data_IF_385646554725
#
_entry.id   IF_385646554725
#
_cell.length_a   1.000
_cell.length_b   1.000
_cell.length_c   1.000
_cell.angle_alpha   90.00
_cell.angle_beta   90.00
_cell.angle_gamma   90.00
#
_symmetry.space_group_name_H-M   'P 1'
#
loop_
_entity.id
_entity.type
_entity.pdbx_description
1 polymer ?
#
# COMPACT_ATOMS: atom_id res chain seq x y z
N UNK A 1 16.73 2.31 13.42
CA UNK A 1 15.83 1.05 12.92
C UNK A 1 14.74 1.90 11.76
N UNK A 2 15.52 2.22 10.49
CA UNK A 2 14.58 2.99 9.98
C UNK A 2 15.02 3.25 8.62
N UNK A 3 14.11 1.86 7.78
CA UNK A 3 13.84 2.44 6.05
C UNK A 3 12.60 2.74 5.79
N UNK A 4 11.63 3.58 5.00
CA UNK A 4 10.47 3.61 4.63
C UNK A 4 10.50 2.54 3.52
N UNK A 5 10.03 0.97 3.89
CA UNK A 5 9.55 0.75 2.87
C UNK A 5 8.44 1.40 1.87
N UNK A 6 7.68 1.12 0.85
CA UNK A 6 7.47 1.28 0.09
C UNK A 6 6.80 0.53 -0.56
N UNK A 7 5.24 -0.12 -0.65
CA UNK A 7 4.57 -1.07 -0.99
C UNK A 7 4.25 -0.62 -2.98
N UNK A 8 4.12 -1.12 -3.54
CA UNK A 8 3.56 -1.20 -5.15
C UNK A 8 3.05 -2.40 -5.54
N UNK A 9 1.69 -2.57 -6.23
CA UNK A 9 1.40 -3.79 -6.75
C UNK A 9 0.64 -3.77 -8.31
N UNK A 10 0.66 -5.14 -8.67
CA UNK A 10 -0.22 -5.53 -9.99
C UNK A 10 0.91 -4.90 -10.84
N UNK A 11 1.41 -5.25 -12.44
CA UNK A 11 1.56 -5.11 -13.47
C UNK A 11 1.42 -4.68 -14.74
N UNK A 12 0.22 -3.50 -13.91
CA UNK A 12 -0.38 -2.52 -14.79
C UNK A 12 0.33 -1.44 -14.82
N UNK A 13 1.24 -1.19 -15.55
CA UNK A 13 2.25 0.30 -15.11
C UNK A 13 2.00 1.41 -15.00
N UNK A 14 0.95 1.80 -16.56
CA UNK A 14 0.02 2.92 -16.76
C UNK A 14 -0.74 2.72 -15.43
N UNK A 15 -2.20 1.83 -15.28
CA UNK A 15 -3.21 1.79 -14.61
C UNK A 15 -2.82 2.10 -13.14
N UNK A 16 -1.95 1.29 -12.55
CA UNK A 16 -1.59 1.60 -11.25
C UNK A 16 -1.02 2.79 -10.98
N UNK A 17 -0.20 3.75 -11.82
CA UNK A 17 0.60 4.59 -11.92
C UNK A 17 1.82 4.44 -11.20
N UNK A 18 2.22 3.39 -11.87
CA UNK A 18 3.64 2.99 -11.61
C UNK A 18 5.12 4.29 -12.11
N UNK A 19 4.54 4.88 -13.86
CA UNK A 19 5.07 5.88 -14.08
C UNK A 19 5.29 6.86 -13.51
N UNK A 20 4.00 7.70 -12.65
CA UNK A 20 3.65 8.77 -11.98
C UNK A 20 4.41 8.22 -10.33
N UNK A 21 4.42 7.37 -9.97
CA UNK A 21 5.28 6.53 -8.79
C UNK A 21 7.15 6.91 -8.88
N UNK A 22 7.35 6.18 -10.32
CA UNK A 22 8.98 6.37 -10.66
C UNK A 22 9.42 7.55 -10.67
N UNK A 23 8.66 8.89 -11.04
CA UNK A 23 9.02 9.91 -11.40
C UNK A 23 8.55 10.58 -9.74
N UNK A 24 8.13 10.52 -8.98
CA UNK A 24 7.90 10.94 -7.87
C UNK A 24 8.90 10.14 -7.32
N UNK A 25 9.20 9.49 -6.74
CA UNK A 25 11.15 8.87 -6.46
C UNK A 25 12.33 9.64 -6.89
N UNK A 26 12.01 10.05 -7.62
CA UNK A 26 13.47 10.62 -8.42
C UNK A 26 13.15 11.81 -8.06
N UNK A 27 12.16 12.67 -7.77
CA UNK A 27 12.14 14.22 -7.21
C UNK A 27 12.32 13.68 -5.40
N UNK A 28 11.45 13.18 -4.87
CA UNK A 28 11.95 12.42 -3.68
C UNK A 28 13.89 12.54 -3.26
N UNK A 29 14.01 11.88 -3.74
CA UNK A 29 15.53 11.47 -4.07
C UNK A 29 16.23 13.12 -3.97
N UNK A 30 15.77 13.43 -4.97
CA UNK A 30 16.51 14.95 -5.38
C UNK A 30 16.11 16.13 -4.15
N UNK A 31 14.87 15.99 -3.52
CA UNK A 31 14.73 16.67 -2.52
C UNK A 31 15.70 16.32 -1.16
N UNK A 32 15.44 15.11 -0.71
CA UNK A 32 16.57 14.02 0.31
C UNK A 32 17.88 14.75 0.51
N UNK A 33 18.27 14.91 -1.05
CA UNK A 33 19.61 15.03 -1.49
C UNK A 33 19.98 16.70 -0.76
N UNK A 34 19.05 17.65 -1.36
CA UNK A 34 19.31 19.17 -1.63
C UNK A 34 18.19 20.12 -0.09
N UNK A 35 17.97 19.29 0.64
CA UNK A 35 17.30 19.81 1.70
C UNK A 35 17.88 20.05 2.95
N UNK A 36 17.46 21.38 3.34
CA UNK A 36 17.94 21.88 4.30
C UNK A 36 17.12 21.66 5.87
N UNK A 37 16.14 20.96 5.76
CA UNK A 37 15.24 20.50 6.77
C UNK A 37 15.81 20.09 7.94
N UNK A 38 15.73 20.34 9.04
CA UNK A 38 15.87 19.82 10.44
C UNK A 38 15.53 18.18 10.97
N UNK A 39 14.26 18.04 10.45
CA UNK A 39 13.34 16.87 10.12
C UNK A 39 14.47 15.75 9.11
N UNK A 40 15.07 16.09 8.66
CA UNK A 40 15.82 15.48 7.62
C UNK A 40 17.48 15.66 7.75
N UNK A 41 17.93 16.36 8.79
CA UNK A 41 18.99 16.39 8.90
C UNK A 41 19.77 15.51 9.99
N UNK A 42 21.29 14.36 9.30
CA UNK A 42 21.27 13.03 9.77
C UNK A 42 21.10 12.43 9.09
N UNK A 43 20.44 12.47 7.85
CA UNK A 43 20.19 11.19 7.17
C UNK A 43 21.78 11.25 6.32
N UNK A 44 22.80 10.95 7.18
CA UNK A 44 24.31 10.55 6.97
C UNK A 44 24.46 9.76 6.03
N UNK A 45 25.44 9.35 4.87
CA UNK A 45 26.14 8.67 4.27
C UNK A 45 26.60 6.93 5.19
N UNK A 46 25.58 6.09 5.11
CA UNK A 46 26.52 5.11 5.82
C UNK A 46 27.80 4.64 5.57
N UNK A 47 28.89 5.05 6.52
CA UNK A 47 30.31 4.58 6.56
C UNK A 47 30.28 3.05 7.22
N UNK A 48 30.30 2.18 6.36
CA UNK A 48 30.16 0.34 6.49
C UNK A 48 30.59 -0.13 7.58
N UNK A 49 30.06 -0.96 8.39
CA UNK A 49 30.29 -1.89 8.71
C UNK A 49 30.87 -3.05 7.79
N UNK A 50 31.60 -3.04 7.37
CA UNK A 50 31.72 -4.23 6.00
C UNK A 50 33.05 -4.00 5.41
N UNK A 51 34.18 -4.12 5.73
CA UNK A 51 35.77 -4.13 5.28
C UNK A 51 35.46 -5.97 4.64
N UNK A 52 34.40 -6.64 4.59
CA UNK A 52 34.93 -8.09 4.03
C UNK A 52 33.86 -8.45 2.74
N UNK A 53 33.00 -7.02 2.47
CA UNK A 53 31.90 -6.93 0.90
C UNK A 53 32.40 -5.62 -0.08
N UNK A 54 33.15 -5.43 -0.11
CA UNK A 54 33.87 -4.11 -1.15
C UNK A 54 33.32 -4.78 -2.29
N UNK A 55 32.24 -4.83 -2.90
CA UNK A 55 31.66 -4.91 -4.05
C UNK A 55 31.93 -4.02 -4.90
N UNK A 56 32.73 -3.62 -5.46
CA UNK A 56 32.75 -2.64 -6.44
C UNK A 56 31.50 -2.04 -7.69
N UNK A 57 30.28 -3.19 -8.20
CA UNK A 57 29.20 -2.96 -8.52
C UNK A 57 28.38 -2.49 -7.84
N UNK A 58 27.25 -1.72 -8.39
CA UNK A 58 26.40 -1.18 -7.88
C UNK A 58 24.91 -2.23 -7.42
N UNK A 59 24.46 -2.05 -6.42
CA UNK A 59 23.37 -3.30 -5.99
C UNK A 59 22.38 -2.71 -7.09
N UNK A 60 21.76 -4.47 -7.28
CA UNK A 60 21.25 -4.06 -8.87
C UNK A 60 19.81 -3.30 -8.88
N UNK A 61 18.69 -2.94 -9.70
CA UNK A 61 17.70 -2.24 -9.27
C UNK A 61 16.63 -3.35 -9.68
N UNK A 62 16.63 -4.56 -10.07
CA UNK A 62 15.82 -6.03 -10.71
C UNK A 62 16.49 -7.16 -9.88
N UNK A 63 15.48 -7.63 -9.20
CA UNK A 63 15.99 -9.64 -8.95
C UNK A 63 16.22 -10.25 -9.79
N UNK A 64 15.78 -10.17 -10.75
CA UNK A 64 15.30 -11.10 -11.97
C UNK A 64 15.60 -10.93 -13.08
N UNK A 65 16.28 -11.92 -14.06
CA UNK A 65 16.50 -11.31 -15.22
C UNK A 65 15.00 -11.44 -16.15
N UNK A 66 14.87 -10.30 -16.68
CA UNK A 66 13.88 -10.13 -17.01
C UNK A 66 14.24 -10.62 -19.04
N UNK A 67 13.02 -11.27 -19.36
CA UNK A 67 12.93 -12.25 -20.65
C UNK A 67 12.72 -11.03 -21.73
N UNK A 68 12.05 -9.48 -21.35
CA UNK A 68 11.82 -8.62 -22.42
C UNK A 68 13.02 -7.59 -21.60
N UNK A 69 13.54 -6.70 -22.92
CA UNK A 69 14.61 -5.93 -23.03
C UNK A 69 13.40 -4.41 -22.84
N UNK A 70 12.20 -4.58 -23.04
CA UNK A 70 11.69 -3.04 -23.03
C UNK A 70 10.83 -3.19 -22.16
N UNK A 71 10.57 -3.95 -20.82
CA UNK A 71 10.32 -3.32 -19.53
C UNK A 71 10.13 -1.92 -19.42
N UNK A 72 8.66 -1.64 -19.40
CA UNK A 72 8.41 -0.57 -18.94
C UNK A 72 9.03 0.30 -17.38
N UNK A 73 8.98 -0.54 -16.34
CA UNK A 73 8.98 -0.27 -15.04
C UNK A 73 11.18 0.15 -15.28
N UNK A 74 11.84 -1.00 -15.60
CA UNK A 74 13.13 -0.82 -16.04
C UNK A 74 13.21 0.27 -16.40
N UNK A 75 12.73 0.55 -17.49
CA UNK A 75 12.98 1.66 -18.50
C UNK A 75 12.69 2.93 -18.26
N UNK A 76 11.75 3.35 -17.24
CA UNK A 76 11.30 4.29 -16.30
C UNK A 76 12.66 4.34 -14.92
N UNK A 77 13.08 3.30 -14.51
CA UNK A 77 13.77 3.62 -13.57
C UNK A 77 15.48 4.27 -13.90
N UNK A 78 15.71 3.37 -15.21
CA UNK A 78 16.90 4.12 -16.21
C UNK A 78 16.50 5.57 -16.34
N UNK A 79 15.47 5.61 -16.91
CA UNK A 79 15.11 6.86 -17.20
C UNK A 79 15.00 7.97 -16.46
N UNK A 80 14.72 8.20 -15.15
CA UNK A 80 15.01 8.85 -14.20
C UNK A 80 16.18 8.69 -12.79
N UNK A 81 16.95 8.10 -13.72
CA UNK A 81 18.36 7.82 -13.17
C UNK A 81 18.10 6.93 -11.93
N UNK A 82 17.35 6.44 -11.37
CA UNK A 82 17.44 5.58 -10.31
C UNK A 82 18.29 4.23 -9.98
N UNK A 83 19.03 4.26 -9.93
CA UNK A 83 20.32 2.92 -10.26
C UNK A 83 20.86 2.74 -9.24
N UNK A 84 20.13 2.92 -8.03
CA UNK A 84 20.67 2.80 -6.64
C UNK A 84 22.34 3.06 -6.70
N UNK A 85 22.90 4.10 -7.19
CA UNK A 85 24.45 4.98 -7.02
C UNK A 85 24.57 5.69 -5.25
N UNK A 86 25.33 5.68 -5.27
CA UNK A 86 26.37 5.83 -3.41
C UNK A 86 25.57 6.69 -2.96
N UNK A 87 25.62 7.93 -3.74
CA UNK A 87 24.58 9.48 -3.30
C UNK A 87 23.48 9.30 -3.49
N UNK A 88 22.71 8.20 -3.98
CA UNK A 88 21.10 8.30 -3.83
C UNK A 88 20.84 8.08 -2.98
N UNK A 89 19.65 8.82 -2.09
CA UNK A 89 18.99 8.46 -0.81
C UNK A 89 17.29 7.80 -1.17
N UNK A 90 17.28 7.53 -1.81
CA UNK A 90 16.35 6.77 -2.46
C UNK A 90 16.82 5.49 -2.70
N UNK A 91 16.57 4.29 -2.72
CA UNK A 91 17.01 3.29 -2.98
C UNK A 91 15.96 2.30 -3.89
N UNK A 92 16.12 1.44 -5.61
CA UNK A 92 14.70 0.67 -5.00
C UNK A 92 15.20 -0.51 -5.49
N UNK A 93 14.57 -1.83 -5.34
CA UNK A 93 14.46 -2.94 -5.80
C UNK A 93 13.33 -3.16 -6.38
N UNK A 94 12.96 -3.66 -7.88
CA UNK A 94 12.06 -4.35 -8.55
C UNK A 94 12.29 -5.51 -8.35
N UNK A 95 11.20 -6.36 -7.75
CA UNK A 95 10.69 -7.93 -7.63
C UNK A 95 9.58 -8.04 -8.53
N UNK A 96 10.25 -8.49 -9.66
CA UNK A 96 9.00 -9.25 -10.89
C UNK A 96 8.48 -10.42 -10.48
N UNK A 97 8.28 -11.02 -9.25
CA UNK A 97 7.74 -12.30 -8.71
C UNK A 97 6.95 -12.51 -7.20
N UNK A 98 6.46 -13.23 -7.52
CA UNK A 98 5.28 -12.97 -5.91
C UNK A 98 6.07 -12.95 -4.51
N UNK A 99 5.55 -12.68 -3.76
CA UNK A 99 6.37 -13.09 -2.46
C UNK A 99 6.17 -13.90 -1.84
N UNK A 100 7.30 -14.85 -1.76
CA UNK A 100 7.15 -16.06 -0.88
C UNK A 100 8.11 -16.46 0.45
N UNK A 101 7.73 -16.60 1.32
CA UNK A 101 8.52 -17.09 2.64
C UNK A 101 9.54 -18.51 2.06
N UNK A 102 9.60 -19.14 0.90
CA UNK A 102 10.77 -20.31 0.56
C UNK A 102 11.61 -19.70 -0.75
N UNK A 103 11.25 -17.98 -0.80
CA UNK A 103 12.00 -17.36 -1.99
C UNK A 103 13.26 -16.87 -0.74
N UNK A 104 14.99 -17.76 -1.91
CA UNK A 104 16.38 -17.14 -1.39
C UNK A 104 16.46 -15.61 -0.86
N UNK A 105 15.60 -15.30 -1.76
CA UNK A 105 16.23 -13.46 -1.49
C UNK A 105 15.07 -12.85 -0.59
N UNK A 106 14.07 -12.55 -0.49
CA UNK A 106 13.37 -12.26 0.57
C UNK A 106 12.59 -12.48 1.67
N UNK A 107 12.38 -14.16 2.08
CA UNK A 107 11.89 -15.08 3.09
C UNK A 107 10.74 -14.66 3.76
N UNK A 108 9.73 -13.80 2.74
CA UNK A 108 8.69 -13.68 3.91
C UNK A 108 7.61 -13.66 2.38
N UNK A 109 6.41 -14.04 3.37
CA UNK A 109 4.99 -14.39 2.54
C UNK A 109 4.87 -12.41 2.39
N UNK A 110 3.69 -12.50 1.49
CA UNK A 110 2.91 -10.89 1.24
C UNK A 110 2.62 -10.35 2.85
N UNK A 111 1.88 -11.21 3.13
CA UNK A 111 1.27 -10.28 4.42
C UNK A 111 2.52 -9.96 5.78
N UNK A 112 2.98 -10.62 5.81
CA UNK A 112 4.34 -10.05 6.61
C UNK A 112 5.31 -9.54 6.57
N UNK A 113 5.51 -9.35 4.60
CA UNK A 113 6.06 -8.03 4.27
C UNK A 113 5.83 -6.91 4.31
N UNK A 114 4.07 -6.70 4.16
CA UNK A 114 3.51 -5.60 4.29
C UNK A 114 3.17 -4.93 5.83
N UNK A 115 3.52 -5.46 6.42
CA UNK A 115 3.45 -5.42 8.10
C UNK A 115 4.85 -5.21 8.15
N UNK A 116 6.32 -5.31 7.63
CA UNK A 116 7.43 -4.64 7.83
C UNK A 116 7.31 -3.48 6.90
N UNK A 117 6.51 -3.00 5.98
CA UNK A 117 6.56 -1.88 5.00
C UNK A 117 5.98 -1.24 5.80
N UNK A 118 6.44 0.35 5.79
CA UNK A 118 6.30 1.68 6.11
C UNK A 118 5.00 2.51 5.80
N UNK A 119 4.73 2.59 4.50
CA UNK A 119 3.89 3.22 3.50
C UNK A 119 3.82 2.12 2.16
N UNK A 120 2.20 1.98 2.14
CA UNK A 120 1.90 1.60 0.84
C UNK A 120 1.40 2.63 -0.15
N UNK A 121 2.41 2.99 -1.19
CA UNK A 121 1.85 3.93 -2.42
C UNK A 121 1.32 2.97 -3.44
N UNK A 122 -0.34 3.55 -3.67
CA UNK A 122 -1.09 3.18 -4.60
C UNK A 122 -1.30 4.03 -5.56
N UNK A 123 -0.82 5.08 -6.35
CA UNK A 123 -1.12 6.48 -6.98
C UNK A 123 -1.89 5.62 -8.60
N UNK A 124 -2.92 4.71 -8.32
CA UNK A 124 -3.87 4.50 -9.38
C UNK A 124 -4.63 5.55 -10.38
N UNK A 125 -4.31 5.54 -11.76
CA UNK A 125 -5.22 5.95 -12.56
C UNK A 125 -6.74 4.87 -13.10
N UNK A 126 -6.34 4.13 -13.19
CA UNK A 126 -7.51 3.15 -12.55
C UNK A 126 -7.63 1.85 -11.99
N UNK A 127 -8.63 2.05 -11.11
CA UNK A 127 -8.47 1.62 -10.23
C UNK A 127 -10.28 1.22 -9.37
N UNK A 128 -10.83 0.68 -9.97
CA UNK A 128 -12.61 0.39 -9.48
C UNK A 128 -12.63 0.18 -8.02
N UNK A 129 -11.65 -0.33 -7.70
CA UNK A 129 -12.20 -0.38 -5.87
C UNK A 129 -10.78 -0.06 -5.13
N UNK A 130 -9.60 -0.91 -5.17
CA UNK A 130 -8.24 -0.15 -4.03
C UNK A 130 -8.45 -1.53 -2.75
N UNK A 131 -8.18 -3.03 -3.01
CA UNK A 131 -8.36 -3.89 -2.19
C UNK A 131 -6.63 -3.69 -1.00
N UNK A 132 -5.73 -3.62 -2.30
CA UNK A 132 -4.30 -3.34 -1.54
C UNK A 132 -4.33 -2.79 -0.56
N UNK A 133 -4.84 -0.91 -0.91
CA UNK A 133 -4.88 0.03 0.23
C UNK A 133 -5.93 -0.28 1.49
N UNK A 134 -6.98 -1.23 0.79
CA UNK A 134 -7.74 -1.56 1.99
C UNK A 134 -6.91 -2.09 3.13
N UNK A 135 -6.28 -3.35 2.43
CA UNK A 135 -5.70 -4.65 3.15
C UNK A 135 -4.34 -3.67 3.90
N UNK A 136 -3.85 -2.74 3.20
CA UNK A 136 -2.39 -2.19 4.43
C UNK A 136 -3.10 -1.37 5.61
N UNK A 137 -4.56 -0.90 4.93
CA UNK A 137 -5.64 -0.32 6.70
C UNK A 137 -5.70 -0.82 7.39
N UNK A 138 -6.28 -2.62 7.41
CA UNK A 138 -6.47 -3.13 8.13
C UNK A 138 -5.30 -3.98 9.08
N UNK A 139 -4.19 -3.71 8.39
CA UNK A 139 -2.62 -4.13 8.63
C UNK A 139 -2.18 -3.15 9.51
N UNK A 140 -2.56 -1.96 9.57
CA UNK A 140 -2.41 -0.86 10.60
C UNK A 140 -1.09 0.05 9.65
N UNK A 141 -1.22 -0.06 8.00
CA UNK A 141 -0.13 0.37 7.15
C UNK A 141 -0.38 1.96 6.94
N UNK A 142 0.10 2.93 6.78
CA UNK A 142 -0.46 4.23 5.96
C UNK A 142 -0.47 3.75 4.49
N UNK A 143 -1.30 4.40 4.00
CA UNK A 143 -0.79 4.58 2.51
C UNK A 143 -1.49 5.98 1.83
N UNK A 144 -1.11 5.98 0.41
CA UNK A 144 -1.30 6.85 -0.73
C UNK A 144 -2.34 6.24 -1.45
N UNK A 145 -3.51 6.57 -2.01
CA UNK A 145 -4.11 6.22 -2.77
C UNK A 145 -4.41 7.71 -4.01
N UNK A 146 -5.21 7.32 -4.93
CA UNK A 146 -5.46 8.48 -5.65
C UNK A 146 -7.39 8.51 -5.49
N UNK A 147 -7.70 9.88 -5.74
CA UNK A 147 -9.23 10.21 -6.26
C UNK A 147 -9.70 9.58 -7.25
N UNK A 148 -9.10 8.86 -8.00
CA UNK A 148 -9.75 8.30 -9.41
C UNK A 148 -9.49 6.40 -9.01
N UNK A 149 -9.05 6.51 -7.45
CA UNK A 149 -9.68 4.71 -7.02
C UNK A 149 -10.55 4.61 -6.40
N UNK A 150 -11.11 3.54 -6.29
CA UNK A 150 -13.21 3.91 -5.61
C UNK A 150 -12.44 3.64 -3.68
N UNK A 151 -11.56 3.24 -3.21
CA UNK A 151 -10.88 3.58 -2.01
C UNK A 151 -10.52 4.55 -1.63
N UNK A 152 -9.99 5.35 -2.23
CA UNK A 152 -9.39 6.66 -2.53
C UNK A 152 -10.86 7.47 -2.58
N UNK A 153 -11.63 7.22 -2.99
CA UNK A 153 -13.31 8.32 -2.63
C UNK A 153 -13.54 7.71 -1.49
N UNK A 154 -13.65 6.52 -1.68
CA UNK A 154 -14.50 6.30 -0.11
C UNK A 154 -14.14 7.14 0.85
N UNK A 155 -12.51 6.61 0.95
CA UNK A 155 -12.33 7.06 1.99
C UNK A 155 -12.63 9.03 2.40
N UNK A 156 -12.33 9.62 1.24
CA UNK A 156 -12.80 11.03 1.37
C UNK A 156 -13.62 11.32 1.51
N UNK A 157 -15.00 10.40 1.05
CA UNK A 157 -15.99 10.43 1.30
C UNK A 157 -16.57 10.38 2.87
N UNK A 158 -16.14 9.26 3.63
CA UNK A 158 -16.68 8.74 4.99
C UNK A 158 -15.73 9.37 5.72
N UNK A 159 -14.50 9.73 5.93
CA UNK A 159 -13.27 10.04 6.90
C UNK A 159 -13.49 11.89 6.85
N UNK A 160 -13.58 12.59 7.84
CA UNK A 160 -13.45 14.00 7.42
C UNK A 160 -11.70 14.83 7.01
N UNK A 161 -10.88 13.77 8.34
CA UNK A 161 -9.53 13.93 7.72
C UNK A 161 -8.85 12.84 7.68
N UNK A 162 -9.12 12.53 6.14
CA UNK A 162 -8.12 10.79 6.05
C UNK A 162 -6.70 10.79 6.66
N UNK A 163 -6.24 12.16 6.25
CA UNK A 163 -4.98 12.21 6.53
C UNK A 163 -4.04 12.31 7.60
N UNK A 164 -4.83 12.37 8.72
CA UNK A 164 -4.52 12.29 10.19
C UNK A 164 -4.89 10.72 10.30
N UNK A 165 -5.54 10.30 10.19
CA UNK A 165 -5.59 8.37 10.02
C UNK A 165 -4.25 7.64 8.92
N UNK A 166 -3.56 8.32 8.07
CA UNK A 166 -2.55 7.81 7.42
C UNK A 166 -3.07 7.09 5.59
N UNK A 167 -4.42 7.84 5.89
CA UNK A 167 -5.02 7.63 4.39
C UNK A 167 -4.32 8.89 3.51
N UNK A 168 -3.65 8.74 2.56
CA UNK A 168 -3.56 10.09 1.53
C UNK A 168 -3.76 10.02 0.25
N UNK A 169 -4.52 10.45 -0.17
CA UNK A 169 -5.72 10.89 -1.73
C UNK A 169 -5.02 12.13 -2.46
N UNK A 170 -4.01 11.82 -3.49
CA UNK A 170 -3.30 12.59 -4.49
C UNK A 170 -4.63 12.74 -5.54
N UNK A 171 -4.39 13.59 -5.62
CA UNK A 171 -5.09 14.54 -6.65
C UNK A 171 -4.86 14.07 -7.69
N UNK A 172 -5.50 13.02 -9.11
CA UNK A 172 -5.32 12.93 -10.09
C UNK A 172 -6.35 13.05 -11.21
N UNK A 173 -7.77 13.55 -10.69
CA UNK A 173 -8.75 14.26 -11.46
C UNK A 173 -9.04 15.42 -11.44
N UNK A 174 -8.13 16.59 -10.74
CA UNK A 174 -8.38 17.97 -11.20
C UNK A 174 -7.04 18.60 -11.27
N UNK A 175 -5.96 17.82 -11.63
CA UNK A 175 -4.46 18.39 -11.34
C UNK A 175 -4.06 17.60 -12.68
N UNK A 176 -3.13 18.25 -13.44
CA UNK A 176 -2.10 17.58 -14.25
C UNK A 176 -1.16 16.74 -13.78
N UNK A 177 -0.85 15.54 -14.84
CA UNK A 177 0.39 14.59 -14.22
C UNK A 177 1.30 15.35 -13.19
N UNK A 178 2.20 16.23 -13.82
CA UNK A 178 3.19 16.88 -13.12
C UNK A 178 2.98 17.47 -11.71
N UNK A 179 1.87 18.33 -11.60
CA UNK A 179 1.52 18.29 -10.54
C UNK A 179 0.42 17.12 -8.94
N UNK A 180 0.35 16.36 -9.97
CA UNK A 180 -0.32 14.76 -8.95
C UNK A 180 1.58 14.19 -8.61
N UNK A 181 2.38 14.10 -9.54
CA UNK A 181 3.54 13.88 -9.12
C UNK A 181 4.06 14.58 -7.92
N UNK A 182 4.70 16.18 -8.28
CA UNK A 182 4.63 16.34 -7.11
C UNK A 182 4.24 16.38 -6.04
N UNK A 183 2.80 16.76 -5.82
CA UNK A 183 1.78 16.12 -4.60
C UNK A 183 2.50 14.65 -4.02
N UNK A 184 2.11 13.90 -4.79
CA UNK A 184 3.13 12.35 -4.29
C UNK A 184 4.01 12.49 -3.56
N UNK A 185 5.19 12.98 -4.43
CA UNK A 185 6.44 13.36 -4.23
C UNK A 185 6.74 14.22 -2.53
N UNK A 186 5.86 14.99 -2.10
CA UNK A 186 5.83 15.61 -1.11
C UNK A 186 5.19 14.95 -0.07
N UNK A 187 4.21 14.21 -0.24
CA UNK A 187 3.68 13.28 0.83
C UNK A 187 4.61 12.44 1.23
N UNK A 188 5.69 11.80 0.51
CA UNK A 188 6.72 11.04 0.89
C UNK A 188 7.46 11.56 1.52
N UNK A 189 7.96 12.78 0.89
CA UNK A 189 8.88 13.55 1.57
C UNK A 189 8.72 14.36 2.70
N UNK A 190 7.50 14.74 3.40
CA UNK A 190 6.67 15.24 4.82
C UNK A 190 6.81 13.66 5.58
N UNK A 191 6.28 12.68 5.31
CA UNK A 191 6.20 11.19 5.61
C UNK A 191 7.70 10.57 6.21
N UNK A 192 8.91 11.01 5.57
CA UNK A 192 10.29 11.02 5.82
C UNK A 192 10.09 11.80 6.79
N UNK A 193 10.00 12.67 7.21
CA UNK A 193 9.98 13.71 8.22
C UNK A 193 9.83 12.78 9.32
N UNK A 194 9.03 12.55 9.62
CA UNK A 194 8.49 11.61 10.72
C UNK A 194 9.32 10.82 11.53
N UNK A 195 9.24 11.21 12.71
CA UNK A 195 9.93 10.65 13.85
C UNK A 195 9.37 9.12 14.23
N UNK A 196 10.23 8.14 14.80
CA UNK A 196 9.68 6.93 14.80
C UNK A 196 8.59 6.67 15.69
N UNK A 197 8.02 7.79 16.77
CA UNK A 197 6.85 7.83 17.82
C UNK A 197 6.05 8.18 16.92
N UNK A 198 5.79 9.12 15.99
CA UNK A 198 4.73 9.91 15.06
C UNK A 198 4.39 8.62 14.32
N UNK A 199 5.21 7.91 13.87
CA UNK A 199 5.33 6.52 12.85
C UNK A 199 4.52 5.65 13.60
N UNK A 200 4.76 5.49 14.55
CA UNK A 200 4.22 4.34 15.72
C UNK A 200 2.35 4.47 15.69
N UNK A 201 2.62 6.48 16.19
CA UNK A 201 0.91 6.95 16.47
C UNK A 201 -0.02 6.72 15.19
N UNK A 202 0.48 7.05 14.29
CA UNK A 202 0.16 6.74 12.53
C UNK A 202 -0.38 5.43 12.25
N UNK A 203 0.51 4.68 12.46
CA UNK A 203 -0.03 3.26 12.07
C UNK A 203 -1.15 2.48 12.87
N UNK A 204 -1.00 2.90 14.66
CA UNK A 204 -2.35 3.14 15.29
C UNK A 204 -3.41 3.81 14.91
N UNK A 205 -2.99 4.31 13.92
CA UNK A 205 -4.74 5.37 13.61
C UNK A 205 -5.25 4.86 12.45
N UNK A 206 -4.28 4.51 11.54
CA UNK A 206 -4.56 3.67 10.52
C UNK A 206 -5.41 2.73 10.66
N UNK A 207 -5.12 1.53 11.46
CA UNK A 207 -5.77 0.41 11.97
C UNK A 207 -7.24 0.64 12.58
N UNK A 208 -7.62 1.96 13.70
CA UNK A 208 -8.65 1.76 13.76
C UNK A 208 -9.70 1.79 12.41
N UNK A 209 -9.17 2.57 11.36
CA UNK A 209 -10.37 2.34 10.77
C UNK A 209 -10.31 1.21 9.58
N UNK A 210 -10.07 0.09 10.29
CA UNK A 210 -10.41 -1.00 10.00
C UNK A 210 -12.07 -1.35 9.69
N UNK A 211 -12.37 -1.10 10.94
CA UNK A 211 -13.67 -1.54 11.11
C UNK A 211 -14.26 -0.69 10.63
N UNK A 212 -14.39 0.33 9.52
CA UNK A 212 -15.16 0.72 8.60
C UNK A 212 -14.66 0.00 7.58
N UNK A 213 -13.96 -0.48 7.35
CA UNK A 213 -13.96 -1.51 6.06
C UNK A 213 -14.45 -2.83 5.92
N UNK A 214 -15.00 -3.48 7.26
CA UNK A 214 -15.44 -4.29 7.88
C UNK A 214 -16.74 -4.89 6.77
N UNK A 215 -17.31 -5.84 6.41
CA UNK A 215 -18.24 -6.17 5.57
C UNK A 215 -20.05 -6.23 6.64
N UNK A 216 -19.46 -6.01 8.13
CA UNK A 216 -20.48 -5.46 9.28
C UNK A 216 -20.95 -4.24 8.97
N UNK A 217 -19.96 -3.26 8.50
CA UNK A 217 -20.07 -2.03 8.18
C UNK A 217 -20.25 -1.79 6.68
N UNK A 218 -19.89 -2.39 5.56
CA UNK A 218 -20.56 -2.30 4.14
C UNK A 218 -21.64 -2.86 3.78
N UNK A 219 -21.84 -3.92 4.65
CA UNK A 219 -22.61 -4.79 4.56
C UNK A 219 -24.64 -4.72 4.28
N UNK A 220 -24.63 -2.79 5.00
CA UNK A 220 -25.41 -2.36 5.06
C UNK A 220 -26.11 -1.97 3.17
N UNK A 221 -25.37 -1.43 2.33
CA UNK A 221 -25.42 -1.09 1.10
C UNK A 221 -25.80 -2.08 0.51
N UNK A 222 -25.82 -3.57 0.56
CA UNK A 222 -26.51 -4.31 0.03
C UNK A 222 -27.51 -5.00 0.40
N UNK A 223 -28.07 -4.50 1.51
CA UNK A 223 -29.19 -4.53 2.62
C UNK A 223 -30.09 -3.03 1.82
N UNK A 224 -29.71 -2.07 1.67
CA UNK A 224 -30.26 -1.14 1.54
C UNK A 224 -30.89 -1.03 -0.09
N UNK A 225 -29.76 -1.74 -1.47
CA UNK A 225 -29.96 -1.81 -2.36
C UNK A 225 -31.25 -2.53 -2.99
N UNK A 226 -31.27 -4.24 -1.65
CA UNK A 226 -32.24 -4.97 -1.89
C UNK A 226 -33.92 -4.34 -1.78
N UNK A 227 -33.54 -3.43 -0.66
CA UNK A 227 -34.75 -3.14 -0.36
C UNK A 227 -35.44 -1.99 -1.21
N UNK A 228 -34.37 -0.95 -2.07
CA UNK A 228 -35.10 -0.09 -3.25
C UNK A 228 -35.56 -1.41 -4.04
N UNK A 229 -34.49 -1.96 -4.68
CA UNK A 229 -35.60 -3.33 -5.39
C UNK A 229 -36.60 -3.68 -5.68
N UNK A 230 -37.18 -4.27 -4.03
CA UNK A 230 -38.46 -4.47 -3.96
C UNK A 230 -38.98 -3.46 -4.01
N UNK A 231 -38.92 -2.20 -3.20
CA UNK A 231 -39.40 -0.91 -3.20
C UNK A 231 -40.18 -0.30 -4.68
N UNK A 232 -39.17 -0.42 -5.56
CA UNK A 232 -39.60 -0.12 -7.00
C UNK A 232 -40.67 -1.24 -7.74
N UNK A 233 -40.80 -2.33 -7.24
CA UNK A 233 -41.29 -3.95 -7.59
C UNK A 233 -42.60 -3.37 -7.22
N UNK A 234 -42.68 -3.67 -5.98
CA UNK A 234 -43.88 -3.34 -4.87
C UNK A 234 -44.00 -2.05 -3.94
N UNK A 235 -44.73 -1.07 -5.02
CA UNK A 235 -45.06 0.23 -4.20
C UNK A 235 -45.72 0.11 -2.79
N UNK A 236 -46.90 -1.50 -2.53
CA UNK A 236 -47.30 -1.56 -1.46
C UNK A 236 -46.46 -2.65 -0.66
N UNK A 237 -45.53 -2.94 -0.79
CA UNK A 237 -44.58 -3.37 -0.11
C UNK A 237 -44.53 -3.81 1.58
N UNK A 238 -44.86 -2.33 2.42
CA UNK A 238 -45.07 -2.49 3.75
C UNK A 238 -46.34 -3.72 3.87
N UNK A 239 -47.12 -3.92 3.11
CA UNK A 239 -48.52 -3.97 3.16
C UNK A 239 -48.26 -5.41 3.54
N UNK A 240 -47.48 -5.96 2.25
CA UNK A 240 -46.95 -6.89 1.88
C UNK A 240 -46.53 -8.06 3.12
N UNK A 241 -45.11 -7.06 3.62
CA UNK A 241 -44.85 -7.26 4.71
C UNK A 241 -45.79 -7.78 5.79
N UNK A 242 -46.75 -6.58 6.60
CA UNK A 242 -47.43 -7.03 7.72
C UNK A 242 -48.09 -7.80 7.24
N UNK A 243 -48.89 -8.19 5.70
CA UNK A 243 -49.52 -9.43 6.09
C UNK A 243 -48.66 -10.75 5.83
N UNK A 244 -47.42 -10.75 5.98
CA UNK A 244 -46.98 -12.21 6.17
C UNK A 244 -45.74 -12.02 7.00
N UNK A 245 -45.89 -10.90 8.24
CA UNK A 245 -45.76 -10.72 9.45
C UNK A 245 -46.10 -12.37 10.30
N UNK A 246 -45.06 -13.35 10.30
CA UNK A 246 -45.37 -14.51 11.48
C UNK A 246 -45.67 -15.68 10.78
N UNK A 247 -45.98 -15.33 9.25
CA UNK A 247 -46.79 -16.59 8.12
C UNK A 247 -45.21 -17.33 7.71
N UNK A 248 -44.16 -16.23 7.30
CA UNK A 248 -42.73 -16.88 6.99
C UNK A 248 -42.25 -17.65 8.16
N UNK A 249 -42.13 -18.92 8.19
CA UNK A 249 -41.19 -19.57 9.08
C UNK A 249 -40.18 -18.79 9.62
N UNK A 250 -39.30 -18.14 10.83
CA UNK A 250 -38.35 -18.01 11.29
C UNK A 250 -37.41 -18.93 10.32
N UNK A 251 -36.24 -18.60 9.25
CA UNK A 251 -35.17 -19.64 8.86
C UNK A 251 -34.33 -19.76 10.22
N UNK A 252 -34.49 -20.85 11.56
CA UNK A 252 -34.14 -21.07 12.29
C UNK A 252 -32.68 -21.79 11.77
N UNK A 253 -31.85 -21.64 11.17
CA UNK A 253 -30.74 -21.83 10.52
C UNK A 253 -29.62 -21.39 9.87
N UNK A 254 -29.36 -19.97 10.88
CA UNK A 254 -28.42 -19.32 11.00
C UNK A 254 -27.89 -19.49 12.35
N UNK A 255 -27.56 -20.15 12.75
CA UNK A 255 -26.90 -20.71 14.50
C UNK A 255 -25.91 -21.30 14.08
N UNK A 256 -25.02 -20.22 14.33
CA UNK A 256 -23.40 -20.42 14.16
C UNK A 256 -22.46 -21.07 13.17
N UNK A 257 -22.25 -20.75 12.16
CA UNK A 257 -21.17 -20.92 11.56
C UNK A 257 -20.17 -19.87 11.77
N UNK A 258 -20.15 -19.66 13.10
CA UNK A 258 -19.25 -18.87 13.89
C UNK A 258 -18.76 -19.68 14.94
N UNK A 259 -18.10 -20.66 15.04
CA UNK A 259 -17.73 -21.95 15.55
C UNK A 259 -17.03 -22.93 14.77
N UNK A 260 -16.43 -22.12 13.65
CA UNK A 260 -15.47 -23.30 12.84
C UNK A 260 -14.22 -22.15 12.63
N UNK A 261 -13.20 -21.66 13.12
CA UNK A 261 -12.13 -20.79 12.49
C UNK A 261 -11.62 -21.45 11.38
N UNK A 262 -12.20 -22.18 10.76
CA UNK A 262 -11.38 -22.91 9.30
C UNK A 262 -11.98 -22.47 8.55
N UNK A 263 -13.41 -22.04 8.42
CA UNK A 263 -14.43 -21.85 7.39
C UNK A 263 -14.16 -20.18 6.55
N UNK A 264 -14.10 -19.30 7.48
CA UNK A 264 -13.45 -18.03 7.06
C UNK A 264 -12.40 -17.76 6.27
N UNK A 265 -11.46 -19.27 6.30
CA UNK A 265 -10.47 -18.81 5.84
C UNK A 265 -10.76 -19.14 3.82
N UNK A 266 -11.68 -19.56 3.36
CA UNK A 266 -11.98 -19.18 2.09
C UNK A 266 -12.66 -17.30 1.64
N UNK A 267 -11.66 -16.89 1.56
CA UNK A 267 -11.64 -16.21 0.73
C UNK A 267 -12.01 -17.14 -0.95
N UNK A 268 -12.59 -15.96 -1.77
CA UNK A 268 -12.83 -16.73 -3.11
C UNK A 268 -11.51 -16.90 -3.53
N UNK A 269 -11.37 -17.76 -4.06
CA UNK A 269 -9.83 -17.82 -4.61
C UNK A 269 -9.62 -16.36 -5.49
N UNK A 270 -8.83 -15.47 -4.97
CA UNK A 270 -8.58 -14.57 -5.83
C UNK A 270 -8.20 -14.99 -7.15
N UNK A 271 -8.54 -14.28 -8.64
CA UNK A 271 -7.84 -14.68 -9.21
C UNK A 271 -6.86 -14.52 -9.38
N UNK A 272 -5.99 -15.49 -10.12
CA UNK A 272 -4.67 -15.67 -9.66
C UNK A 272 -4.01 -13.70 -9.56
N UNK A 273 -3.55 -13.09 -8.83
CA UNK A 273 -3.63 -11.72 -9.14
C UNK A 273 -1.96 -12.00 -10.24
N UNK A 274 -2.04 -11.84 -11.16
CA UNK A 274 -1.33 -11.95 -12.22
C UNK A 274 -0.31 -10.66 -12.21
N UNK A 275 0.97 -11.09 -12.30
CA UNK A 275 2.08 -10.65 -12.19
C UNK A 275 2.11 -9.04 -11.10
N UNK A 276 2.96 -9.71 -9.84
CA UNK A 276 3.34 -8.50 -8.77
C UNK A 276 4.58 -7.87 -8.98
N UNK A 277 4.60 -6.47 -9.19
CA UNK A 277 6.04 -5.89 -9.53
C UNK A 277 5.82 -5.06 -8.05
N UNK A 278 6.57 -5.59 -7.20
CA UNK A 278 7.23 -4.44 -6.02
C UNK A 278 8.82 -3.82 -6.33
N UNK A 279 8.41 -2.65 -6.16
CA UNK A 279 9.40 -1.56 -6.27
C UNK A 279 9.73 -1.46 -4.81
N UNK A 280 10.70 -2.01 -3.98
CA UNK A 280 11.15 -1.48 -2.71
C UNK A 280 11.60 -0.18 -2.85
N UNK A 281 11.26 0.51 -2.05
CA UNK A 281 12.24 2.00 -2.08
C UNK A 281 12.71 1.99 -0.27
N UNK A 282 13.60 1.91 -0.40
CA UNK A 282 14.05 2.21 0.84
C UNK A 282 15.08 3.60 1.07
N UNK A 283 14.62 4.60 2.00
CA UNK A 283 14.95 5.81 2.95
C UNK A 283 15.23 5.67 4.44
N UNK A 284 16.18 5.84 4.53
CA UNK A 284 17.31 5.58 5.89
C UNK A 284 17.32 6.63 7.25
N UNK A 285 17.09 6.27 8.24
CA UNK A 285 17.14 7.21 9.07
C UNK A 285 17.45 6.61 10.46
N UNK A 286 17.55 7.71 11.92
CA UNK A 286 18.56 7.74 12.54
C UNK A 286 18.81 5.97 13.69
N UNK A 287 19.38 5.69 14.17
CA UNK A 287 19.40 4.96 15.13
C UNK A 287 19.67 5.52 16.61
N UNK A 288 19.04 5.08 17.60
CA UNK A 288 19.56 4.51 19.10
C UNK A 288 18.97 3.08 19.58
N UNK A 289 19.50 2.24 20.19
CA UNK A 289 19.62 0.90 20.88
C UNK A 289 19.04 -0.32 19.87
N UNK A 290 20.17 -1.60 20.09
CA UNK A 290 20.14 -2.49 19.18
C UNK A 290 19.39 -3.80 19.92
N UNK A 291 18.06 -4.33 18.79
CA UNK A 291 17.99 -6.16 19.44
C UNK A 291 17.98 -6.56 18.14
N UNK A 292 18.22 -8.04 18.48
CA UNK A 292 18.66 -9.01 17.52
C UNK A 292 17.62 -9.44 16.50
N UNK A 293 16.49 -9.07 16.31
CA UNK A 293 15.08 -9.73 15.29
C UNK A 293 14.81 -9.11 14.16
N UNK A 294 15.50 -7.92 13.60
CA UNK A 294 15.11 -7.22 12.60
C UNK A 294 16.09 -7.55 11.15
N UNK A 295 17.03 -8.52 11.23
CA UNK A 295 17.88 -8.10 10.88
C UNK A 295 17.76 -9.12 9.34
N UNK A 296 16.55 -9.95 8.85
CA UNK A 296 15.78 -10.44 7.89
C UNK A 296 16.32 -9.73 6.69
N UNK A 297 16.04 -8.22 6.26
CA UNK A 297 15.82 -7.73 5.61
C UNK A 297 16.97 -6.95 4.61
N UNK A 298 17.49 -6.88 6.08
CA UNK A 298 19.54 -5.61 6.02
C UNK A 298 20.72 -6.60 5.32
N UNK A 299 20.16 -8.38 5.19
CA UNK A 299 21.63 -8.94 4.54
C UNK A 299 21.11 -9.70 3.34
N UNK A 300 19.74 -9.30 2.43
CA UNK A 300 19.75 -9.57 1.71
C UNK A 300 19.93 -8.69 0.07
N UNK A 301 20.26 -7.16 0.17
CA UNK A 301 20.30 -6.41 -0.76
C UNK A 301 21.82 -5.21 0.23
#
# INVERSE_FOLDING_TARGET
MSSIDVCFYRYEFSNKGGDLFIESLARLNHYLQTTTDPRHKGITVLKRCIMATEKKDLPPICTHNMVRGDDQVLSALRRTQLLNYRDHRVKVVFHPEFLSSVSPLIGLDYEDFVRGCHLGVFPSYYEPWGYTPAECTVMGIPSISTNLSGFGCFMQEHVEDPSSYGIYVVDRRFKSPEESVRQLAQIMYDFCGMSRRQRIIQRNRTERLSELLDWNSLGVFYRDCRRMALEKLHPDMENIIRQNEGKVGVMTKYRYILGNPSIFNRFPPQPPVDDLAFIAVKTRMKSEGFHVREAALIDVF
#
